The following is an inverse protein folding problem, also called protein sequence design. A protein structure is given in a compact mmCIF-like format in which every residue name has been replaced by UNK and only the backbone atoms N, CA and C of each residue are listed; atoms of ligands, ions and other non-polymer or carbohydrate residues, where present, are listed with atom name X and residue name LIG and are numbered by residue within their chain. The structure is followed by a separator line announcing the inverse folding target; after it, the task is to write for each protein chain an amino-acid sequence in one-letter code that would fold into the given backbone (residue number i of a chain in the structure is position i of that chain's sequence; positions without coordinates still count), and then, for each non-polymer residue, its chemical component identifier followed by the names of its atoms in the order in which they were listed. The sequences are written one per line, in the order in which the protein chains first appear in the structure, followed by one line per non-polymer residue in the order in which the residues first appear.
data_IF_121407196854
#
_entry.id   IF_121407196854
#
_cell.length_a   1.000
_cell.length_b   1.000
_cell.length_c   1.000
_cell.angle_alpha   90.00
_cell.angle_beta   90.00
_cell.angle_gamma   90.00
#
_symmetry.space_group_name_H-M   'P 1'
#
loop_
_entity.id
_entity.type
_entity.pdbx_description
1 polymer ?
#
# COMPACT_ATOMS: atom_id res chain seq x y z
N UNK A 1 15.67 -0.28 -13.88
CA UNK A 1 15.44 1.53 -13.97
C UNK A 1 16.66 2.21 -13.01
N UNK A 2 16.91 2.13 -11.58
CA UNK A 2 17.57 2.20 -10.96
C UNK A 2 18.79 1.36 -11.04
N UNK A 3 18.65 0.04 -10.84
CA UNK A 3 19.43 -0.84 -11.05
C UNK A 3 20.56 -1.04 -12.81
N UNK A 4 19.59 -0.73 -13.42
CA UNK A 4 19.95 -0.27 -14.68
C UNK A 4 21.02 1.24 -15.02
N UNK A 5 20.50 1.97 -14.60
CA UNK A 5 21.50 3.08 -14.29
C UNK A 5 22.40 2.99 -13.56
N UNK A 6 22.58 2.46 -12.38
CA UNK A 6 23.96 1.97 -11.39
C UNK A 6 24.61 0.99 -12.17
N UNK A 7 24.19 0.13 -13.31
CA UNK A 7 25.14 -0.77 -13.93
C UNK A 7 26.35 -0.05 -15.01
N UNK A 8 24.91 0.87 -15.51
CA UNK A 8 25.84 1.54 -16.66
C UNK A 8 26.62 2.48 -16.40
N UNK A 9 26.47 3.49 -14.95
CA UNK A 9 27.39 4.56 -14.52
C UNK A 9 28.48 3.52 -13.83
N UNK A 10 28.41 2.90 -13.47
CA UNK A 10 29.93 1.78 -12.34
C UNK A 10 30.30 1.24 -13.57
N UNK A 11 29.69 0.62 -14.27
CA UNK A 11 30.10 -0.67 -15.52
C UNK A 11 30.72 -1.77 -14.71
N UNK A 12 29.57 -2.17 -13.83
CA UNK A 12 30.38 -3.49 -12.75
C UNK A 12 28.70 -3.72 -12.07
N UNK A 13 28.74 -5.38 -13.12
CA UNK A 13 27.26 -5.69 -11.72
C UNK A 13 27.35 -5.62 -10.25
N UNK A 14 26.96 -4.75 -9.28
CA UNK A 14 27.38 -4.92 -7.81
C UNK A 14 27.40 -6.26 -7.27
N UNK A 15 28.48 -6.88 -6.68
CA UNK A 15 28.26 -7.85 -5.96
C UNK A 15 27.56 -8.01 -5.32
N UNK A 16 27.38 -6.81 -3.82
CA UNK A 16 26.60 -6.50 -2.81
C UNK A 16 25.86 -5.12 -2.83
N UNK A 17 24.87 -5.30 -2.44
CA UNK A 17 23.76 -4.23 -2.00
C UNK A 17 24.13 -3.10 -1.45
N UNK A 18 25.36 -2.91 -0.91
CA UNK A 18 25.81 -1.93 0.24
C UNK A 18 26.75 -0.91 -1.30
N UNK A 19 26.95 -1.31 -1.89
CA UNK A 19 27.71 -0.61 -3.14
C UNK A 19 26.40 0.24 -3.98
N UNK A 20 25.27 -0.56 -4.32
CA UNK A 20 24.18 0.54 -5.12
C UNK A 20 23.30 1.27 -4.04
N UNK A 21 23.43 0.92 -2.60
CA UNK A 21 22.72 1.72 -1.62
C UNK A 21 23.50 2.65 -1.75
N UNK A 22 24.94 3.18 -1.61
CA UNK A 22 26.08 3.91 -1.56
C UNK A 22 26.01 5.29 -2.64
N UNK A 23 25.50 4.23 -3.96
CA UNK A 23 25.29 5.11 -4.49
C UNK A 23 24.23 5.68 -5.01
N UNK A 24 23.31 5.06 -4.68
CA UNK A 24 21.57 5.55 -4.65
C UNK A 24 21.86 6.84 -3.40
N UNK A 25 22.60 7.09 -2.95
CA UNK A 25 22.31 8.19 -1.90
C UNK A 25 23.38 8.88 -2.27
N UNK A 26 24.04 9.04 -3.07
CA UNK A 26 25.15 10.16 -3.67
C UNK A 26 24.12 10.52 -5.14
N UNK A 27 23.54 10.02 -5.81
CA UNK A 27 22.83 10.44 -6.43
C UNK A 27 21.71 11.51 -6.26
N UNK A 28 20.67 10.70 -5.27
CA UNK A 28 20.00 11.23 -4.91
C UNK A 28 20.01 13.08 -3.98
N UNK A 29 21.96 13.05 -3.69
CA UNK A 29 22.22 14.07 -2.79
C UNK A 29 22.79 15.14 -4.22
N UNK A 30 22.49 14.68 -5.12
CA UNK A 30 23.55 15.46 -6.30
C UNK A 30 22.07 16.07 -7.39
N UNK A 31 21.29 15.12 -7.03
CA UNK A 31 19.73 15.12 -8.48
C UNK A 31 18.90 15.60 -8.02
N UNK A 32 18.02 16.83 -7.59
CA UNK A 32 16.78 16.61 -6.70
C UNK A 32 15.48 16.20 -7.93
N UNK A 33 15.53 15.93 -9.11
CA UNK A 33 15.16 14.71 -10.25
C UNK A 33 15.49 13.32 -9.56
N UNK A 34 16.20 13.18 -9.63
CA UNK A 34 16.56 11.48 -9.06
C UNK A 34 16.24 11.16 -7.58
N UNK A 35 16.43 12.41 -6.74
CA UNK A 35 16.01 12.28 -4.96
C UNK A 35 14.63 11.97 -5.19
N UNK A 36 13.35 12.80 -5.81
CA UNK A 36 12.04 13.21 -5.90
C UNK A 36 11.24 11.48 -6.11
N UNK A 37 12.26 10.54 -7.69
CA UNK A 37 11.21 9.78 -7.97
C UNK A 37 11.91 8.69 -7.30
N UNK A 38 13.34 8.66 -6.30
CA UNK A 38 14.00 7.39 -5.53
C UNK A 38 12.29 7.59 -4.34
N UNK A 39 11.97 8.57 -3.78
CA UNK A 39 11.31 9.19 -2.61
C UNK A 39 10.11 8.67 -3.25
N UNK A 40 9.31 8.77 -4.25
CA UNK A 40 8.17 8.19 -4.77
C UNK A 40 7.69 6.29 -4.58
N UNK A 41 9.04 6.02 -5.71
CA UNK A 41 9.53 4.18 -5.81
C UNK A 41 9.67 4.02 -4.23
N UNK A 42 10.51 4.38 -3.06
CA UNK A 42 9.81 4.18 -1.47
C UNK A 42 8.51 3.75 -1.20
N UNK A 43 8.10 4.80 -1.71
CA UNK A 43 6.61 5.57 -1.29
C UNK A 43 5.97 3.78 -1.03
N UNK A 44 6.24 3.92 -2.94
CA UNK A 44 5.04 3.13 -3.61
C UNK A 44 5.67 1.24 -2.97
N UNK A 45 6.84 1.36 -2.55
CA UNK A 45 7.33 0.25 -2.33
C UNK A 45 6.79 -0.25 -0.81
N UNK A 46 6.26 0.69 -0.12
CA UNK A 46 5.89 0.91 1.20
C UNK A 46 4.29 0.31 1.27
N UNK A 47 3.75 1.10 0.51
CA UNK A 47 2.63 0.96 0.08
C UNK A 47 2.06 -0.62 -0.12
N UNK A 48 3.15 -1.02 -1.06
CA UNK A 48 2.61 -2.33 -1.35
C UNK A 48 3.37 -3.36 -0.54
N UNK A 49 4.47 -3.48 0.35
CA UNK A 49 4.47 -4.10 1.37
C UNK A 49 3.36 -4.33 2.66
N UNK A 50 2.28 -2.92 2.73
CA UNK A 50 1.77 -2.76 3.68
C UNK A 50 0.05 -3.70 3.38
N UNK A 51 0.27 -3.67 2.02
CA UNK A 51 -0.86 -4.50 1.18
C UNK A 51 -0.56 -6.27 1.18
N UNK A 52 0.51 -6.18 1.29
CA UNK A 52 1.43 -7.44 1.29
C UNK A 52 0.69 -8.09 2.65
N UNK A 53 1.04 -7.01 3.80
CA UNK A 53 1.31 -7.50 5.14
C UNK A 53 -0.53 -8.16 5.43
N UNK A 54 -1.22 -7.23 4.95
CA UNK A 54 -2.38 -7.74 5.26
C UNK A 54 -3.02 -8.46 4.51
N UNK A 55 -2.77 -8.87 3.30
CA UNK A 55 -2.86 -10.25 2.39
C UNK A 55 -1.96 -11.79 2.80
N UNK A 56 -1.18 -11.68 3.71
CA UNK A 56 0.09 -12.41 3.82
C UNK A 56 -0.32 -13.09 5.83
N UNK A 57 -1.38 -11.96 5.97
CA UNK A 57 -1.59 -11.71 7.50
C UNK A 57 -0.29 -11.92 8.45
N UNK A 58 0.82 -11.03 7.62
CA UNK A 58 1.73 -11.28 8.38
C UNK A 58 1.91 -10.09 9.22
N UNK A 59 1.86 -10.11 10.59
CA UNK A 59 1.71 -9.21 11.36
C UNK A 59 2.91 -8.49 12.21
N UNK A 60 3.88 -9.19 12.29
CA UNK A 60 5.38 -8.14 12.45
C UNK A 60 5.40 -7.28 11.40
N UNK A 61 5.30 -7.80 10.08
CA UNK A 61 5.82 -7.03 8.82
C UNK A 61 4.95 -5.52 8.60
N UNK A 62 3.20 -6.16 9.48
CA UNK A 62 2.05 -5.14 9.10
C UNK A 62 3.00 -3.75 10.45
N UNK A 63 2.87 -4.10 11.21
CA UNK A 63 3.75 -3.24 12.47
C UNK A 63 5.31 -2.47 12.05
N UNK A 64 5.93 -3.22 11.20
CA UNK A 64 7.58 -2.68 10.65
C UNK A 64 6.85 -1.51 9.43
N UNK A 65 6.05 -2.11 8.90
CA UNK A 65 5.89 -0.92 7.65
C UNK A 65 4.81 -0.10 8.08
N UNK A 66 4.02 -0.42 9.06
CA UNK A 66 3.43 1.36 10.00
C UNK A 66 4.72 2.05 10.59
N UNK A 67 5.64 1.50 11.28
CA UNK A 67 6.49 2.49 11.61
C UNK A 67 7.20 3.35 10.56
N UNK A 68 8.06 2.70 9.40
CA UNK A 68 8.42 3.46 8.56
C UNK A 68 7.46 4.32 7.44
N UNK A 69 5.86 4.02 7.63
CA UNK A 69 5.09 4.89 6.85
C UNK A 69 4.59 6.29 7.90
N UNK A 70 4.98 6.18 9.16
CA UNK A 70 4.52 7.09 10.13
C UNK A 70 5.25 8.68 9.69
N UNK A 71 6.58 8.24 9.37
CA UNK A 71 7.04 9.79 9.30
C UNK A 71 6.79 10.72 8.00
N UNK A 72 6.29 9.84 7.29
CA UNK A 72 5.64 9.79 6.26
C UNK A 72 4.23 10.90 5.74
N UNK A 73 3.76 10.68 6.69
CA UNK A 73 2.07 11.13 7.48
C UNK A 73 2.51 12.37 8.13
N UNK A 74 3.56 12.92 9.02
CA UNK A 74 4.24 14.03 9.50
C UNK A 74 3.91 14.77 7.97
N UNK A 75 5.44 14.37 7.36
CA UNK A 75 5.99 15.11 5.89
C UNK A 75 5.27 15.11 5.23
N UNK A 76 3.76 15.12 4.79
CA UNK A 76 3.07 15.16 4.04
C UNK A 76 1.96 15.96 4.22
N UNK A 77 2.11 15.85 5.88
CA UNK A 77 0.64 16.60 6.46
C UNK A 77 -0.58 15.95 6.75
N UNK A 78 -0.49 14.79 7.01
CA UNK A 78 -1.73 13.77 7.02
C UNK A 78 -1.80 13.74 8.62
N UNK A 79 -2.35 15.05 9.00
CA UNK A 79 -2.08 15.38 10.57
C UNK A 79 -3.14 14.18 11.11
N UNK A 80 -4.27 14.01 11.23
CA UNK A 80 -4.91 12.99 11.60
C UNK A 80 -4.72 11.40 11.81
N UNK A 81 -3.88 10.94 10.90
CA UNK A 81 -3.13 9.99 10.72
C UNK A 81 -1.57 10.38 11.37
N UNK A 82 -1.09 10.99 10.97
CA UNK A 82 0.28 11.33 11.97
C UNK A 82 0.37 11.29 13.56
N UNK A 83 -0.62 11.94 14.33
CA UNK A 83 -1.29 12.05 15.51
C UNK A 83 -1.44 10.30 16.34
N UNK A 84 -2.50 9.54 15.31
CA UNK A 84 -2.86 8.39 15.96
C UNK A 84 -2.34 7.64 15.28
N UNK A 85 -1.41 7.43 14.61
CA UNK A 85 -0.87 6.15 14.24
C UNK A 85 0.40 5.56 15.31
N UNK A 86 1.15 6.68 15.98
CA UNK A 86 2.15 6.28 16.45
C UNK A 86 1.44 5.56 17.56
N UNK A 87 0.42 6.18 18.43
CA UNK A 87 -0.48 5.63 19.31
C UNK A 87 -0.82 4.31 19.15
N UNK A 88 -1.50 4.06 17.70
CA UNK A 88 -1.63 2.63 17.35
C UNK A 88 -0.77 1.79 17.20
N UNK A 89 0.83 1.99 16.75
CA UNK A 89 1.84 1.03 16.79
C UNK A 89 2.18 0.75 18.27
N UNK A 90 2.12 1.68 18.86
CA UNK A 90 2.69 1.57 20.27
C UNK A 90 1.43 0.40 20.70
N UNK A 91 0.19 0.41 21.18
CA UNK A 91 -0.36 -0.48 21.20
C UNK A 91 -0.56 -2.05 20.62
N UNK A 92 0.19 -2.07 19.22
CA UNK A 92 0.14 -2.97 18.62
C UNK A 92 1.54 -4.28 19.14
N UNK A 93 2.59 -3.30 19.42
CA UNK A 93 3.99 -3.76 19.98
C UNK A 93 3.67 -4.00 21.35
N UNK A 94 2.42 -3.69 22.29
CA UNK A 94 1.87 -3.94 23.82
C UNK A 94 1.02 -4.81 24.00
N UNK A 95 0.44 -5.47 22.93
CA UNK A 95 -0.71 -6.33 23.27
C UNK A 95 -0.17 -7.74 24.04
N UNK A 96 -1.20 -7.79 24.83
CA UNK A 96 -1.65 -8.79 25.96
C UNK A 96 -1.03 -10.10 25.42
N UNK A 97 0.21 -11.29 25.80
CA UNK A 97 0.49 -12.35 25.19
C UNK A 97 -0.45 -12.99 24.43
N UNK A 98 -1.99 -13.72 24.64
CA UNK A 98 -2.93 -13.91 24.33
C UNK A 98 -3.36 -13.69 23.17
N UNK A 99 -3.31 -12.25 22.90
CA UNK A 99 -3.78 -11.49 21.84
C UNK A 99 -2.67 -11.45 20.88
N UNK A 100 -1.80 -11.36 20.80
CA UNK A 100 -0.20 -11.16 20.25
C UNK A 100 -0.31 -12.64 19.92
N UNK A 101 -0.38 -13.95 19.97
CA UNK A 101 -0.58 -15.02 19.91
C UNK A 101 -1.42 -15.56 19.00
N UNK A 102 -3.01 -14.57 18.63
CA UNK A 102 -3.74 -14.09 17.70
C UNK A 102 -3.39 -14.07 16.75
N UNK A 103 -2.71 -12.68 16.82
CA UNK A 103 -2.58 -12.34 16.29
C UNK A 103 -1.04 -12.69 15.01
N UNK A 104 0.00 -12.83 15.46
CA UNK A 104 1.14 -13.45 14.80
C UNK A 104 1.35 -14.73 14.58
N UNK A 105 0.24 -15.49 15.46
CA UNK A 105 0.56 -17.24 15.10
C UNK A 105 -0.72 -17.40 14.14
N UNK A 106 -2.21 -17.14 14.47
CA UNK A 106 -3.41 -17.36 14.07
C UNK A 106 -3.71 -16.38 13.11
N UNK A 107 -3.11 -14.95 12.48
CA UNK A 107 -3.28 -14.01 11.41
C UNK A 107 -4.85 -13.57 11.43
N UNK A 108 -5.72 -13.79 13.20
CA UNK A 108 -6.68 -13.14 13.31
C UNK A 108 -6.98 -11.94 13.46
N UNK A 109 -6.08 -10.90 13.02
CA UNK A 109 -6.48 -9.03 13.29
C UNK A 109 -6.70 -9.12 11.30
N UNK A 110 -6.81 -9.76 10.10
CA UNK A 110 -7.51 -9.26 9.06
C UNK A 110 -8.86 -10.46 8.80
N UNK A 111 -9.41 -10.39 7.54
CA UNK A 111 -10.56 -11.31 7.32
C UNK A 111 -10.63 -11.33 5.90
N UNK A 112 -10.69 -12.87 5.99
CA UNK A 112 -10.96 -13.68 4.83
C UNK A 112 -12.07 -14.16 4.62
N UNK A 113 -12.36 -13.52 3.25
CA UNK A 113 -14.06 -14.05 3.00
C UNK A 113 -14.25 -15.49 1.86
N UNK A 114 -12.93 -15.53 1.57
CA UNK A 114 -12.69 -17.02 0.72
C UNK A 114 -11.59 -18.00 1.50
N UNK A 115 -11.59 -18.88 0.88
CA UNK A 115 -10.54 -19.74 0.61
C UNK A 115 -8.92 -19.51 0.36
N UNK A 116 -9.08 -18.65 -0.73
CA UNK A 116 -8.12 -18.11 -1.70
C UNK A 116 -6.81 -17.80 -1.16
N UNK A 117 -4.97 -18.11 -1.72
CA UNK A 117 -4.75 -17.44 -1.02
C UNK A 117 -4.41 -15.46 -0.97
N UNK A 118 -3.75 -15.12 -0.36
CA UNK A 118 -3.52 -13.81 -0.37
C UNK A 118 -5.44 -12.95 -0.17
N UNK A 119 -6.12 -13.32 -0.04
CA UNK A 119 -7.70 -12.87 -0.41
C UNK A 119 -7.73 -12.73 1.15
N UNK A 120 -7.02 -12.39 2.15
CA UNK A 120 -7.54 -11.48 3.32
C UNK A 120 -7.31 -9.76 2.80
N UNK A 121 -7.97 -9.25 4.14
CA UNK A 121 -8.48 -7.92 4.27
C UNK A 121 -8.51 -7.17 5.28
N UNK A 122 -8.30 -6.07 5.60
CA UNK A 122 -9.08 -5.08 6.67
C UNK A 122 -10.04 -5.58 7.00
N UNK A 123 -10.46 -5.30 8.31
CA UNK A 123 -11.28 -5.74 9.33
C UNK A 123 -12.75 -4.26 8.49
N UNK A 124 -11.95 -3.65 8.66
CA UNK A 124 -12.87 -1.86 8.05
C UNK A 124 -13.20 -2.12 6.80
N UNK A 125 -12.54 -2.61 5.41
CA UNK A 125 -12.73 -3.12 4.19
C UNK A 125 -13.71 -4.29 4.16
N UNK A 126 -13.47 -5.06 4.87
CA UNK A 126 -14.25 -6.60 5.24
C UNK A 126 -15.99 -5.75 5.83
N UNK A 127 -15.65 -4.81 6.61
CA UNK A 127 -16.92 -4.16 6.67
C UNK A 127 -17.71 -3.54 6.32
N UNK A 128 -16.99 -2.72 5.19
CA UNK A 128 -17.69 -1.76 4.30
C UNK A 128 -18.13 -2.75 3.04
N UNK A 129 -17.05 -3.54 2.67
CA UNK A 129 -18.25 -4.52 1.61
C UNK A 129 -19.30 -5.41 2.22
N UNK A 130 -19.47 -5.34 3.18
CA UNK A 130 -20.43 -6.23 3.89
C UNK A 130 -21.79 -5.38 4.00
N UNK A 131 -21.52 -3.91 4.49
CA UNK A 131 -22.64 -2.65 4.73
C UNK A 131 -22.82 -2.52 2.86
N UNK A 132 -22.37 -2.69 2.26
CA UNK A 132 -23.06 -2.36 0.62
C UNK A 132 -24.36 -3.32 -0.03
N UNK A 133 -23.25 -4.80 0.92
CA UNK A 133 -24.34 -5.88 0.30
C UNK A 133 -26.35 -5.70 1.37
N UNK A 134 -26.21 -5.15 2.40
CA UNK A 134 -27.41 -4.65 2.97
C UNK A 134 -28.01 -3.20 2.85
N UNK A 135 -26.94 -1.96 1.99
CA UNK A 135 -27.90 -0.93 1.96
C UNK A 135 -28.51 -1.08 0.44
N UNK A 136 -29.79 -0.53 0.58
CA UNK A 136 -30.37 -0.73 -0.57
C UNK A 136 -30.38 0.77 -1.56
N UNK A 137 -30.82 1.34 -2.60
CA UNK A 137 -30.34 2.08 -3.72
C UNK A 137 -30.39 3.38 -2.92
N UNK A 138 -31.10 3.36 -2.04
CA UNK A 138 -30.93 4.84 -0.90
C UNK A 138 -29.75 5.45 -0.27
N UNK A 139 -29.03 3.90 -0.54
CA UNK A 139 -27.72 4.08 0.99
C UNK A 139 -28.20 4.28 2.45
N UNK A 140 -26.94 4.14 3.26
CA UNK A 140 -27.70 4.64 4.77
C UNK A 140 -28.29 5.88 5.43
N UNK A 141 -28.92 6.36 4.21
CA UNK A 141 -29.81 7.75 4.54
C UNK A 141 -30.97 7.68 5.26
N UNK A 142 -31.09 8.17 6.84
CA UNK A 142 -32.25 7.95 7.82
C UNK A 142 -31.98 6.49 8.01
N UNK A 143 -31.25 6.08 7.88
CA UNK A 143 -31.33 4.55 8.70
C UNK A 143 -30.29 4.90 10.05
N UNK A 144 -29.31 5.57 10.14
CA UNK A 144 -28.48 6.27 11.36
C UNK A 144 -29.73 6.76 11.97
N UNK A 145 -30.44 7.32 11.38
CA UNK A 145 -31.24 8.55 12.46
C UNK A 145 -32.23 7.99 12.93
N UNK A 146 -32.53 6.75 12.65
CA UNK A 146 -33.48 5.18 13.77
C UNK A 146 -32.68 4.78 14.29
N UNK A 147 -32.81 4.72 15.59
CA UNK A 147 -31.78 4.03 16.75
C UNK A 147 -32.38 2.58 16.50
N UNK A 148 -33.85 2.62 16.24
CA UNK A 148 -34.60 1.37 16.09
C UNK A 148 -34.05 0.45 14.85
N UNK A 149 -34.13 1.23 13.78
CA UNK A 149 -33.82 0.82 12.45
C UNK A 149 -32.81 0.69 12.35
N UNK A 150 -31.54 1.23 13.04
CA UNK A 150 -30.36 1.14 12.85
C UNK A 150 -29.99 -0.41 13.93
N UNK A 151 -30.71 -0.54 14.92
CA UNK A 151 -30.32 -1.82 15.59
C UNK A 151 -30.53 -3.07 14.38
N UNK A 152 -31.91 -2.97 13.90
CA UNK A 152 -32.68 -3.80 13.34
C UNK A 152 -31.44 -4.04 11.78
N UNK A 153 -31.38 -3.12 11.40
CA UNK A 153 -30.41 -3.18 10.36
C UNK A 153 -28.56 -3.80 10.82
N UNK A 154 -28.03 -3.44 11.55
CA UNK A 154 -27.08 -4.12 11.87
C UNK A 154 -27.07 -5.50 12.46
N UNK A 155 -28.13 -6.24 13.10
CA UNK A 155 -28.79 -7.31 13.39
C UNK A 155 -29.16 -8.30 12.51
N UNK A 156 -29.91 -8.11 11.95
CA UNK A 156 -30.46 -8.76 10.58
C UNK A 156 -29.89 -8.48 9.32
N UNK A 157 -29.48 -7.72 9.00
CA UNK A 157 -29.04 -7.02 8.17
C UNK A 157 -27.27 -8.43 7.68
N UNK A 158 -26.59 -8.48 8.48
CA UNK A 158 -25.56 -9.83 8.21
C UNK A 158 -26.10 -11.35 7.80
N UNK A 159 -27.35 -11.12 8.68
CA UNK A 159 -27.84 -12.70 8.91
C UNK A 159 -28.42 -12.61 7.35
N UNK A 160 -29.55 -11.35 6.57
CA UNK A 160 -29.90 -11.61 5.42
C UNK A 160 -28.56 -11.78 4.22
N UNK A 161 -27.90 -11.14 4.35
CA UNK A 161 -26.10 -11.09 3.25
C UNK A 161 -25.89 -12.97 3.37
N UNK A 162 -26.05 -12.93 4.79
CA UNK A 162 -25.56 -14.68 4.72
C UNK A 162 -26.83 -15.54 4.24
N UNK A 163 -27.79 -15.68 4.57
CA UNK A 163 -28.62 -16.02 4.02
C UNK A 163 -28.76 -16.31 2.19
N UNK A 164 -28.87 -14.71 1.76
CA UNK A 164 -28.48 -14.69 0.46
C UNK A 164 -27.40 -15.38 -0.32
N UNK A 165 -26.15 -15.50 0.15
CA UNK A 165 -24.76 -16.21 -0.57
C UNK A 165 -25.25 -17.31 0.19
N UNK A 166 -25.78 -17.91 0.62
CA UNK A 166 -26.21 -19.55 1.02
C UNK A 166 -26.89 -19.65 0.05
N UNK A 167 -27.75 -19.36 -0.11
CA UNK A 167 -29.24 -19.70 -1.44
C UNK A 167 -28.07 -19.62 -2.72
N UNK A 168 -27.35 -18.28 -2.77
CA UNK A 168 -26.88 -18.63 -3.79
C UNK A 168 -25.91 -19.52 -4.43
N UNK A 169 -25.02 -19.82 -3.39
CA UNK A 169 -23.91 -20.85 -3.58
C UNK A 169 -24.87 -22.63 -3.92
N UNK A 170 -26.34 -22.58 -3.10
CA UNK A 170 -26.53 -23.60 -3.36
C UNK A 170 -27.43 -24.18 -4.39
N UNK A 171 -27.31 -23.29 -5.68
CA UNK A 171 -27.99 -23.22 -6.90
C UNK A 171 -27.05 -22.50 -8.01
N UNK A 172 -25.60 -22.22 -8.17
CA UNK A 172 -24.64 -22.10 -8.44
C UNK A 172 -24.00 -23.42 -8.65
N UNK A 173 -23.73 -23.97 -10.07
CA UNK A 173 -22.98 -24.95 -10.78
C UNK A 173 -21.39 -24.83 -10.44
N UNK A 174 -20.89 -25.07 -9.33
CA UNK A 174 -19.32 -24.49 -8.71
C UNK A 174 -18.43 -25.11 -9.88
N UNK A 175 -17.89 -24.26 -10.47
CA UNK A 175 -16.25 -24.37 -11.20
C UNK A 175 -15.21 -24.31 -10.55
N UNK A 176 -14.53 -25.39 -10.40
CA UNK A 176 -13.74 -25.98 -9.41
C UNK A 176 -12.90 -24.65 -8.28
N UNK A 177 -12.84 -25.66 -7.60
CA UNK A 177 -12.03 -25.19 -6.10
C UNK A 177 -10.52 -24.92 -6.53
N UNK A 178 -10.53 -23.69 -6.73
CA UNK A 178 -9.26 -23.28 -6.96
C UNK A 178 -8.89 -22.21 -6.15
N UNK A 179 -7.91 -22.98 -4.93
CA UNK A 179 -7.47 -21.97 -4.24
C UNK A 179 -6.84 -20.74 -4.37
N UNK A 180 -6.38 -20.77 -5.71
CA UNK A 180 -5.84 -19.53 -6.43
C UNK A 180 -6.63 -17.80 -6.16
N UNK A 181 -6.05 -17.02 -5.75
CA UNK A 181 -6.54 -15.82 -5.91
C UNK A 181 -6.48 -15.21 -7.59
N UNK A 182 -7.67 -14.56 -7.77
CA UNK A 182 -7.47 -14.03 -9.05
C UNK A 182 -6.57 -13.45 -9.76
N UNK A 183 -5.83 -12.80 -8.90
CA UNK A 183 -4.76 -12.17 -9.11
C UNK A 183 -3.42 -12.98 -9.61
N UNK A 184 -3.48 -14.08 -9.06
CA UNK A 184 -2.50 -14.92 -8.95
C UNK A 184 -2.31 -15.60 -10.69
N UNK A 185 -3.54 -15.52 -11.42
CA UNK A 185 -3.63 -16.00 -12.84
C UNK A 185 -2.71 -15.47 -13.42
N UNK A 186 -2.08 -16.23 -14.81
CA UNK A 186 -1.23 -16.08 -15.49
C UNK A 186 -1.80 -15.16 -16.55
N UNK A 187 -3.07 -14.77 -16.78
CA UNK A 187 -3.37 -13.46 -17.20
C UNK A 187 -3.07 -12.04 -16.47
N UNK A 188 -3.26 -12.13 -15.23
CA UNK A 188 -2.76 -10.91 -14.86
C UNK A 188 -1.28 -10.42 -14.34
N UNK A 189 -1.15 -11.65 -14.41
CA UNK A 189 1.03 -11.48 -13.85
C UNK A 189 1.51 -10.87 -15.58
N UNK A 190 1.01 -11.54 -16.34
CA UNK A 190 1.26 -10.63 -17.95
C UNK A 190 1.05 -9.58 -18.31
N UNK A 191 -0.40 -9.17 -17.42
CA UNK A 191 -0.89 -8.07 -17.66
C UNK A 191 0.44 -7.04 -16.56
N UNK A 192 0.13 -7.60 -15.51
CA UNK A 192 1.24 -6.37 -14.70
C UNK A 192 2.62 -6.50 -15.35
N UNK A 193 3.13 -7.64 -15.80
CA UNK A 193 4.46 -7.75 -16.64
C UNK A 193 4.72 -6.43 -17.89
N UNK A 194 3.21 -6.93 -18.26
CA UNK A 194 3.09 -5.92 -20.10
C UNK A 194 3.37 -4.39 -19.45
N UNK A 195 2.61 -4.18 -18.39
CA UNK A 195 2.06 -2.50 -17.90
C UNK A 195 3.55 -2.18 -17.07
N UNK A 196 4.14 -2.91 -16.51
CA UNK A 196 5.32 -2.47 -16.03
C UNK A 196 6.60 -2.17 -16.87
N UNK A 197 6.46 -2.87 -18.00
CA UNK A 197 7.55 -2.70 -18.98
C UNK A 197 7.16 -1.65 -19.76
N UNK A 198 5.85 -1.04 -19.97
CA UNK A 198 5.19 0.09 -20.55
C UNK A 198 4.98 1.38 -20.18
N UNK A 199 5.71 1.04 -18.52
CA UNK A 199 5.62 2.36 -17.89
C UNK A 199 7.23 2.45 -18.10
N UNK A 200 8.14 1.40 -17.76
CA UNK A 200 9.39 1.81 -17.92
C UNK A 200 9.42 2.15 -19.35
N UNK A 201 9.24 1.70 -20.13
CA UNK A 201 9.65 2.43 -21.94
C UNK A 201 9.34 3.80 -21.64
N UNK A 202 8.15 4.37 -21.63
CA UNK A 202 7.64 5.36 -21.26
C UNK A 202 8.47 6.48 -20.60
N UNK A 203 8.32 6.10 -19.07
CA UNK A 203 9.73 6.90 -18.58
C UNK A 203 10.57 6.93 -19.03
N UNK A 204 11.48 5.87 -20.07
CA UNK A 204 12.99 6.36 -20.89
C UNK A 204 12.50 6.97 -21.45
N UNK A 205 11.85 7.15 -22.31
CA UNK A 205 11.49 7.81 -23.10
C UNK A 205 11.34 9.18 -22.93
N UNK A 206 10.27 9.88 -22.11
CA UNK A 206 10.22 11.11 -21.42
C UNK A 206 11.70 11.46 -20.62
N UNK A 207 12.41 10.54 -20.54
CA UNK A 207 14.10 10.57 -20.28
C UNK A 207 14.01 10.08 -18.90
N UNK A 208 15.07 9.00 -18.55
CA UNK A 208 15.20 8.21 -17.33
C UNK A 208 15.64 9.54 -16.36
N UNK A 209 14.92 9.58 -15.03
CA UNK A 209 14.70 10.02 -14.16
C UNK A 209 16.09 9.95 -12.88
N UNK A 210 16.37 9.03 -13.23
CA UNK A 210 17.40 8.13 -12.59
C UNK A 210 18.70 8.16 -13.08
N UNK A 211 18.85 9.11 -14.29
CA UNK A 211 20.09 9.10 -14.88
C UNK A 211 20.35 10.71 -15.14
N UNK A 212 19.16 11.68 -14.45
CA UNK A 212 19.31 12.60 -14.98
C UNK A 212 20.55 13.19 -13.87
N UNK A 213 21.14 14.36 -14.33
CA UNK A 213 22.13 14.94 -13.46
C UNK A 213 22.22 16.76 -13.13
N UNK A 214 21.27 17.24 -13.36
CA UNK A 214 20.59 18.30 -13.81
C UNK A 214 20.51 18.83 -12.14
N UNK A 215 21.15 19.79 -11.82
CA UNK A 215 20.69 20.73 -10.84
C UNK A 215 19.20 21.11 -10.24
N UNK A 216 18.60 21.20 -11.28
CA UNK A 216 17.03 21.14 -11.28
C UNK A 216 16.45 20.01 -10.87
N UNK A 217 14.94 20.18 -10.16
CA UNK A 217 13.69 19.59 -10.19
C UNK A 217 13.37 19.12 -11.50
N UNK A 218 13.22 18.44 -12.40
CA UNK A 218 12.13 18.38 -13.52
C UNK A 218 11.02 17.78 -13.64
N UNK A 219 9.90 18.54 -14.13
CA UNK A 219 8.64 18.23 -15.12
C UNK A 219 9.02 16.81 -15.54
N UNK A 220 8.81 15.60 -15.27
CA UNK A 220 8.92 13.95 -16.18
C UNK A 220 8.50 14.58 -17.52
N UNK A 221 7.40 14.64 -17.97
CA UNK A 221 6.65 14.80 -19.30
C UNK A 221 7.12 15.80 -20.14
N UNK A 222 7.09 17.25 -19.85
CA UNK A 222 7.54 18.41 -20.18
C UNK A 222 8.60 18.76 -19.99
N UNK A 223 9.56 18.28 -18.89
CA UNK A 223 11.05 18.61 -18.80
C UNK A 223 11.25 20.05 -18.40
N UNK A 224 9.89 20.88 -17.80
CA UNK A 224 10.18 22.18 -17.55
C UNK A 224 11.04 22.56 -15.74
N UNK A 225 11.46 23.17 -15.44
CA UNK A 225 12.37 23.80 -14.45
C UNK A 225 11.08 23.52 -13.31
N UNK A 226 10.48 22.57 -12.41
CA UNK A 226 9.63 23.00 -11.14
C UNK A 226 9.98 24.03 -10.09
N UNK A 227 8.82 24.70 -9.62
CA UNK A 227 8.86 25.84 -9.14
C UNK A 227 9.65 25.19 -7.81
N UNK A 228 10.10 26.83 -7.45
CA UNK A 228 11.16 26.41 -5.86
C UNK A 228 10.54 26.40 -4.70
N UNK A 229 9.47 26.22 -4.61
CA UNK A 229 8.46 25.93 -2.99
C UNK A 229 8.76 24.21 -3.09
N UNK A 230 8.51 24.07 -4.39
CA UNK A 230 7.99 22.18 -4.15
C UNK A 230 9.63 21.99 -4.41
N UNK A 231 10.40 22.28 -4.45
CA UNK A 231 11.72 21.72 -5.13
C UNK A 231 12.15 21.72 -3.05
N UNK A 232 12.10 22.87 -2.19
CA UNK A 232 12.36 23.10 -1.23
C UNK A 232 11.93 21.95 -0.34
N UNK A 233 10.34 21.35 -0.38
CA UNK A 233 9.54 20.22 -0.11
C UNK A 233 10.17 19.59 -0.33
N UNK A 234 10.63 18.73 -1.21
CA UNK A 234 10.93 17.25 -1.70
C UNK A 234 12.29 17.33 -1.44
N UNK A 235 13.56 18.05 -1.33
CA UNK A 235 14.52 18.15 -0.24
C UNK A 235 14.50 18.11 1.17
N UNK A 236 13.43 19.13 1.64
CA UNK A 236 13.02 18.80 3.63
C UNK A 236 12.00 17.45 3.63
N UNK A 237 11.48 16.88 3.08
CA UNK A 237 10.82 15.67 3.27
C UNK A 237 11.14 14.69 4.22
N UNK A 238 12.33 14.77 4.15
CA UNK A 238 13.13 13.57 4.39
C UNK A 238 14.22 13.82 5.86
N UNK A 239 14.22 15.08 6.20
CA UNK A 239 14.84 15.54 7.55
C UNK A 239 13.63 16.22 8.13
N UNK A 240 12.92 16.11 7.66
CA UNK A 240 11.34 16.21 8.77
C UNK A 240 10.92 15.37 9.49
N UNK A 241 11.44 13.94 8.95
CA UNK A 241 11.43 12.89 9.06
C UNK A 241 12.27 12.46 10.40
N UNK A 242 13.63 12.70 10.01
CA UNK A 242 14.24 12.63 12.21
C UNK A 242 14.33 13.34 13.00
N UNK A 243 13.40 14.46 12.41
CA UNK A 243 13.30 15.76 13.43
C UNK A 243 11.85 15.26 14.66
N UNK A 244 10.52 14.32 13.69
CA UNK A 244 9.70 13.96 14.32
C UNK A 244 9.52 12.99 15.22
N UNK A 245 10.00 11.72 15.25
CA UNK A 245 10.90 10.55 16.29
C UNK A 245 11.43 10.74 17.13
#
# INVERSE_FOLDING_TARGET
MQRDAHQEAVGETPSNDEGFEAWRRDMAARSPTFHYWDTILRLEILGLIFVRAHREQDFPLYVETLKALVPWFFALDHQNYARWLPVHIRDMESLPPAVQHQFEVNGNWVVSKTAKRFSTIPIDQAHEQNNELVKGEGGAVGLTENPVAFRRWMVAGPEQARLLAEFGEQYADTPNDDQYHHEEGLSTQKTIQKQTVDLIQVISEMGNPFKDDTPELLALDTRNVIDHPVVNTVRTVEPVWEEAV
#
